data_IF_738016154830
#
_entry.id   IF_738016154830
#
_cell.length_a   1.000
_cell.length_b   1.000
_cell.length_c   1.000
_cell.angle_alpha   90.00
_cell.angle_beta   90.00
_cell.angle_gamma   90.00
#
_symmetry.space_group_name_H-M   'P 1'
#
loop_
_entity.id
_entity.type
_entity.pdbx_description
1 polymer ?
#
# COMPACT_ATOMS: atom_id res chain seq x y z
N UNK A 1 -6.01 -2.74 -14.91
CA UNK A 1 -6.90 -2.24 -14.23
C UNK A 1 -6.01 -0.32 -14.35
N UNK A 2 -7.16 0.28 -13.87
CA UNK A 2 -6.34 2.17 -13.57
C UNK A 2 -5.12 1.56 -12.81
N UNK A 3 -4.35 2.66 -12.68
CA UNK A 3 -3.23 2.93 -11.66
C UNK A 3 -2.75 4.13 -12.09
N UNK A 4 -2.42 4.65 -10.26
CA UNK A 4 -1.97 5.83 -10.53
C UNK A 4 -0.60 6.13 -9.64
N UNK A 5 0.19 7.17 -9.86
CA UNK A 5 0.85 7.38 -9.14
C UNK A 5 0.92 8.81 -8.31
N UNK A 6 1.29 9.12 -7.16
CA UNK A 6 1.52 10.47 -6.43
C UNK A 6 3.22 10.72 -6.07
N UNK A 7 3.38 12.13 -6.28
CA UNK A 7 4.56 13.07 -5.72
C UNK A 7 5.40 12.29 -4.74
N UNK A 8 6.79 12.04 -4.27
CA UNK A 8 7.57 11.45 -3.39
C UNK A 8 7.17 12.25 -2.29
N UNK A 9 6.69 13.83 -2.47
CA UNK A 9 6.72 14.40 -0.87
C UNK A 9 5.06 13.74 -0.14
N UNK A 10 4.71 12.16 -0.48
CA UNK A 10 3.59 11.90 0.26
C UNK A 10 4.41 10.90 0.60
N UNK A 11 5.67 10.25 0.14
CA UNK A 11 5.96 8.95 1.70
C UNK A 11 6.26 9.71 3.05
N UNK A 12 5.72 8.98 3.65
CA UNK A 12 6.24 9.33 4.89
C UNK A 12 7.63 9.60 5.55
N UNK A 13 8.16 10.10 6.24
CA UNK A 13 9.37 10.37 6.95
C UNK A 13 9.96 9.70 7.69
N UNK A 14 9.18 8.65 7.72
CA UNK A 14 9.85 7.18 8.79
C UNK A 14 9.75 5.85 7.72
N UNK A 15 9.43 6.32 6.83
CA UNK A 15 8.93 4.64 5.97
C UNK A 15 10.67 3.92 5.32
N UNK A 16 10.68 2.59 6.35
CA UNK A 16 11.71 2.16 6.50
C UNK A 16 12.20 1.94 4.67
N UNK A 17 11.68 1.74 3.83
CA UNK A 17 12.10 1.70 2.27
C UNK A 17 12.54 2.65 1.59
N UNK A 18 12.48 3.68 2.28
CA UNK A 18 12.71 5.01 1.59
C UNK A 18 14.63 5.49 1.60
N UNK A 19 14.99 5.66 0.28
CA UNK A 19 16.10 5.15 -0.20
C UNK A 19 16.59 4.00 0.44
N UNK A 20 16.10 2.98 0.75
CA UNK A 20 17.05 1.79 1.18
C UNK A 20 16.12 0.38 0.88
N UNK A 21 15.47 0.56 -0.29
CA UNK A 21 15.45 -0.46 -1.34
C UNK A 21 13.56 -0.26 -1.47
N UNK A 22 13.21 0.78 -1.60
CA UNK A 22 11.87 1.42 -2.35
C UNK A 22 12.09 1.09 -3.79
N UNK A 23 10.76 0.00 -4.47
CA UNK A 23 11.43 -0.09 -5.76
C UNK A 23 10.67 0.83 -6.92
N UNK A 24 10.01 1.58 -6.59
CA UNK A 24 9.90 2.86 -6.87
C UNK A 24 11.14 3.66 -7.41
N UNK A 25 12.20 3.61 -6.52
CA UNK A 25 13.69 4.53 -6.53
C UNK A 25 14.09 3.93 -7.39
N UNK A 26 14.16 2.89 -8.10
CA UNK A 26 14.81 1.75 -9.13
C UNK A 26 14.13 1.71 -10.74
N UNK A 27 15.11 1.77 -12.12
CA UNK A 27 14.21 1.67 -13.19
C UNK A 27 13.25 2.45 -13.71
N UNK A 28 12.72 2.02 -14.98
CA UNK A 28 11.92 3.17 -15.20
C UNK A 28 10.61 3.53 -14.78
N UNK A 29 9.98 3.45 -13.64
CA UNK A 29 9.34 3.70 -12.77
C UNK A 29 9.73 5.11 -11.93
N UNK A 30 10.92 4.92 -11.94
CA UNK A 30 12.07 6.04 -10.74
C UNK A 30 11.79 7.33 -11.71
N UNK A 31 12.34 6.85 -13.17
CA UNK A 31 12.20 7.96 -14.61
C UNK A 31 10.66 8.83 -13.98
N UNK A 32 9.49 7.80 -14.56
CA UNK A 32 8.09 8.56 -14.28
C UNK A 32 7.69 9.11 -13.22
N UNK A 33 7.78 8.68 -11.93
CA UNK A 33 8.04 8.90 -10.52
C UNK A 33 8.61 10.47 -10.20
N UNK A 34 10.13 10.28 -10.60
CA UNK A 34 10.72 11.25 -10.81
C UNK A 34 9.62 12.59 -11.45
N UNK A 35 9.55 12.30 -13.00
CA UNK A 35 8.79 13.54 -13.57
C UNK A 35 7.81 14.20 -12.93
N UNK A 36 6.54 13.04 -12.06
CA UNK A 36 5.30 13.73 -11.30
C UNK A 36 5.73 14.22 -10.01
N UNK A 37 7.03 13.74 -9.40
CA UNK A 37 7.88 14.66 -8.07
C UNK A 37 7.96 15.95 -8.48
N UNK A 38 8.53 16.11 -9.72
CA UNK A 38 8.99 17.75 -10.20
C UNK A 38 7.75 18.51 -10.53
N UNK A 39 6.68 17.74 -10.62
CA UNK A 39 5.10 18.67 -11.51
C UNK A 39 5.50 18.66 -13.32
N UNK A 40 6.70 17.90 -13.34
CA UNK A 40 6.41 17.49 -15.09
C UNK A 40 5.68 16.96 -15.40
N UNK A 41 4.74 15.81 -14.92
CA UNK A 41 3.67 14.89 -15.51
C UNK A 41 2.41 14.90 -13.85
N UNK A 42 1.57 15.04 -14.33
CA UNK A 42 0.34 14.41 -13.63
C UNK A 42 -1.22 15.29 -13.71
N UNK A 43 -2.02 15.26 -12.81
CA UNK A 43 -3.00 16.31 -12.33
C UNK A 43 -3.31 16.47 -11.39
N UNK A 44 -3.75 17.20 -10.98
CA UNK A 44 -4.47 17.83 -9.56
C UNK A 44 -5.23 17.08 -8.86
N UNK A 45 -5.64 16.99 -7.48
CA UNK A 45 -6.22 16.20 -7.08
C UNK A 45 -7.37 16.24 -7.34
N UNK A 46 -8.51 17.36 -7.79
CA UNK A 46 -9.69 17.55 -7.94
C UNK A 46 -9.57 16.72 -9.41
N UNK A 47 -8.54 17.16 -10.33
CA UNK A 47 -8.61 15.87 -10.98
C UNK A 47 -9.21 15.06 -11.27
N UNK A 48 -8.06 13.96 -10.48
CA UNK A 48 -7.47 12.84 -10.52
C UNK A 48 -9.10 12.09 -9.67
N UNK A 49 -10.37 12.66 -8.97
CA UNK A 49 -10.80 12.55 -8.32
C UNK A 49 -12.45 12.43 -9.07
N UNK A 50 -12.47 13.11 -10.00
CA UNK A 50 -13.05 13.48 -11.54
C UNK A 50 -12.65 12.36 -12.21
N UNK A 51 -11.54 11.71 -12.71
CA UNK A 51 -11.42 10.58 -13.61
C UNK A 51 -11.64 9.41 -12.66
N UNK A 52 -11.06 9.42 -11.19
CA UNK A 52 -12.01 8.29 -10.44
C UNK A 52 -13.68 8.05 -10.81
N UNK A 53 -13.91 8.68 -10.45
CA UNK A 53 -15.86 9.39 -10.67
C UNK A 53 -16.17 8.63 -12.13
N UNK A 54 -15.41 8.61 -13.38
CA UNK A 54 -15.69 8.01 -14.57
C UNK A 54 -15.60 6.73 -14.95
N UNK A 55 -14.72 6.40 -14.01
CA UNK A 55 -14.39 4.90 -14.17
C UNK A 55 -15.54 4.00 -14.12
N UNK A 56 -15.53 2.69 -14.44
CA UNK A 56 -17.07 1.54 -14.41
C UNK A 56 -17.55 1.20 -13.39
N UNK A 57 -18.23 1.35 -12.98
CA UNK A 57 -19.15 0.73 -11.89
C UNK A 57 -18.45 -0.47 -11.58
N UNK A 58 -18.16 -1.15 -10.40
CA UNK A 58 -17.27 -2.33 -9.80
C UNK A 58 -16.02 -2.12 -10.18
N UNK A 59 -15.08 -1.28 -11.29
CA UNK A 59 -13.90 -1.24 -12.01
C UNK A 59 -13.03 -1.48 -10.40
N UNK A 60 -12.13 -2.19 -10.75
CA UNK A 60 -11.14 -2.22 -9.30
C UNK A 60 -10.13 -1.16 -10.11
N UNK A 61 -9.71 -0.28 -9.56
CA UNK A 61 -7.98 0.07 -9.80
C UNK A 61 -7.62 0.03 -8.34
N UNK A 62 -5.84 0.77 -8.36
CA UNK A 62 -5.06 0.55 -7.84
C UNK A 62 -5.04 2.48 -7.72
N UNK A 63 -4.95 2.82 -6.44
CA UNK A 63 -4.11 4.19 -5.92
C UNK A 63 -2.71 3.68 -5.63
N UNK A 64 -1.95 4.86 -5.87
CA UNK A 64 -0.38 4.47 -6.16
C UNK A 64 0.43 3.32 -6.43
N UNK A 65 1.04 2.99 -7.81
CA UNK A 65 2.15 2.34 -7.41
C UNK A 65 3.67 2.57 -7.34
N UNK A 66 3.29 4.18 -6.75
CA UNK A 66 4.70 5.13 -6.50
C UNK A 66 3.86 6.43 -5.82
N UNK A 67 4.34 6.72 -4.87
CA UNK A 67 3.77 8.19 -3.34
C UNK A 67 3.10 6.62 -2.49
N UNK A 68 2.43 7.57 -1.63
CA UNK A 68 1.46 6.84 -0.68
C UNK A 68 0.52 7.88 -0.67
N UNK A 69 -0.25 8.27 0.65
CA UNK A 69 -1.47 8.97 0.55
C UNK A 69 -1.23 10.57 1.32
N UNK A 70 -2.12 11.43 0.65
CA UNK A 70 -1.67 13.13 0.77
C UNK A 70 -1.41 12.76 1.95
N UNK A 71 0.04 14.11 2.92
CA UNK A 71 -0.30 14.42 4.14
C UNK A 71 -1.12 15.98 4.07
N UNK A 72 -1.13 16.45 5.31
CA UNK A 72 -1.39 17.05 5.92
C UNK A 72 -0.22 17.84 6.79
N UNK A 73 0.54 16.90 6.80
CA UNK A 73 1.84 17.44 7.54
C UNK A 73 3.17 16.01 7.54
N UNK A 74 4.46 16.43 8.04
CA UNK A 74 5.14 14.73 7.95
C UNK A 74 4.61 14.11 9.17
N UNK A 75 4.50 12.93 8.29
CA UNK A 75 3.74 11.70 9.20
C UNK A 75 2.58 11.70 9.70
N UNK A 76 1.71 12.76 8.70
CA UNK A 76 0.33 12.28 9.25
C UNK A 76 -0.69 12.64 7.86
N UNK A 77 -1.18 11.58 8.08
CA UNK A 77 -2.36 11.56 6.46
C UNK A 77 -3.26 12.65 6.59
N UNK A 78 -3.69 13.55 5.50
CA UNK A 78 -4.74 14.31 5.06
C UNK A 78 -6.33 13.62 5.22
N UNK A 79 -6.64 13.65 6.40
CA UNK A 79 -7.47 13.13 6.38
C UNK A 79 -9.33 13.48 5.54
N UNK A 80 -9.28 14.81 5.23
CA UNK A 80 -9.72 15.27 4.57
C UNK A 80 -9.56 15.02 3.14
N UNK A 81 -8.77 15.01 2.36
CA UNK A 81 -8.30 14.14 1.48
C UNK A 81 -8.72 12.86 1.15
N UNK A 82 -8.36 11.73 2.16
CA UNK A 82 -8.43 10.60 1.89
C UNK A 82 -9.46 10.38 2.19
N UNK A 83 -10.83 10.86 2.88
CA UNK A 83 -11.93 10.95 2.62
C UNK A 83 -12.88 11.65 1.18
N UNK A 84 -12.43 12.46 0.64
CA UNK A 84 -12.76 12.72 -0.61
C UNK A 84 -11.93 11.60 -1.82
N UNK A 85 -11.36 11.33 -1.58
CA UNK A 85 -10.87 9.92 -2.66
C UNK A 85 -11.88 8.73 -2.19
N UNK A 86 -12.32 8.60 -0.94
CA UNK A 86 -13.08 7.65 -0.61
C UNK A 86 -14.36 7.88 -1.36
N UNK A 87 -15.45 8.76 -1.32
CA UNK A 87 -16.01 9.15 -1.74
C UNK A 87 -16.14 9.40 -3.14
N UNK A 88 -15.02 9.90 -4.02
CA UNK A 88 -15.05 9.64 -5.54
C UNK A 88 -15.23 8.18 -5.96
N UNK A 89 -14.30 7.10 -5.00
CA UNK A 89 -14.64 5.87 -5.27
C UNK A 89 -15.72 5.16 -5.43
N UNK A 90 -16.43 5.73 -4.34
CA UNK A 90 -18.08 5.34 -4.49
C UNK A 90 -18.63 4.31 -5.56
N UNK A 91 -18.78 3.36 -5.26
CA UNK A 91 -19.40 2.48 -6.86
C UNK A 91 -18.22 1.17 -7.49
N UNK A 92 -17.06 1.85 -7.05
CA UNK A 92 -15.96 1.54 -7.55
C UNK A 92 -14.93 0.36 -6.53
N UNK A 93 -14.06 -0.21 -6.64
CA UNK A 93 -13.16 -1.41 -5.92
C UNK A 93 -11.81 -0.81 -5.96
N UNK A 94 -11.62 0.41 -5.31
CA UNK A 94 -10.24 1.02 -5.23
C UNK A 94 -9.57 0.60 -4.12
N UNK A 95 -8.32 0.57 -3.92
CA UNK A 95 -7.16 0.16 -3.42
C UNK A 95 -6.12 0.80 -3.02
N UNK A 96 -5.34 0.33 -1.65
CA UNK A 96 -3.87 0.76 -1.78
C UNK A 96 -3.15 0.87 -1.00
N UNK A 97 -2.15 0.98 -0.70
CA UNK A 97 -0.88 0.62 0.65
C UNK A 97 -0.70 1.85 1.30
N UNK A 98 -0.67 2.04 2.65
CA UNK A 98 0.34 2.85 2.93
C UNK A 98 1.35 2.67 4.06
N UNK A 99 2.58 3.34 4.01
CA UNK A 99 3.56 2.91 5.14
C UNK A 99 3.17 3.99 5.80
N UNK A 100 2.56 5.07 6.33
CA UNK A 100 2.02 5.47 7.48
C UNK A 100 2.11 4.74 8.77
N UNK A 101 2.40 5.70 9.59
CA UNK A 101 2.46 4.62 11.38
C UNK A 101 0.66 5.28 11.29
N UNK A 102 0.47 3.89 11.75
CA UNK A 102 -1.21 3.91 12.50
C UNK A 102 -1.10 4.57 13.38
N UNK A 103 -1.26 5.86 13.60
CA UNK A 103 -1.22 6.50 15.00
C UNK A 103 -2.53 7.22 14.98
N UNK A 104 -3.26 7.33 16.32
CA UNK A 104 -4.34 7.34 16.44
C UNK A 104 -5.24 8.27 15.17
N UNK A 105 -4.63 9.19 14.71
CA UNK A 105 -5.39 10.29 13.96
C UNK A 105 -5.31 10.07 12.38
N UNK A 106 -4.04 8.66 12.40
CA UNK A 106 -4.18 8.11 11.12
C UNK A 106 -4.76 6.71 10.74
N UNK A 107 -4.73 5.92 11.78
CA UNK A 107 -5.98 5.32 11.98
C UNK A 107 -6.93 5.33 12.13
N UNK A 108 -7.23 6.31 12.48
CA UNK A 108 -9.10 7.05 12.47
C UNK A 108 -9.18 7.44 10.31
N UNK A 109 -8.43 7.99 10.02
CA UNK A 109 -8.77 8.40 9.05
C UNK A 109 -8.60 7.09 7.91
N UNK A 110 -7.78 6.28 8.08
CA UNK A 110 -7.61 4.96 7.48
C UNK A 110 -9.12 3.96 7.40
N UNK A 111 -9.18 3.82 8.77
CA UNK A 111 -10.62 3.12 9.24
C UNK A 111 -11.93 3.71 8.35
N UNK A 112 -12.07 5.00 8.09
CA UNK A 112 -12.80 6.00 7.84
C UNK A 112 -13.48 5.40 6.29
N UNK A 113 -11.67 5.53 5.43
CA UNK A 113 -11.54 5.23 4.01
C UNK A 113 -12.40 3.85 3.96
N UNK A 114 -11.74 2.89 4.90
CA UNK A 114 -11.88 1.44 4.45
C UNK A 114 -13.55 1.01 4.77
N UNK A 115 -14.05 1.88 5.83
CA UNK A 115 -16.15 1.92 5.62
C UNK A 115 -16.68 2.91 4.76
N UNK A 116 -15.95 3.03 4.22
CA UNK A 116 -16.44 4.08 3.39
C UNK A 116 -16.36 3.24 1.27
N UNK A 117 -15.55 2.25 1.85
CA UNK A 117 -15.54 1.13 0.38
C UNK A 117 -13.87 1.34 -0.10
N UNK A 118 -12.89 2.10 -0.10
CA UNK A 118 -12.31 2.82 -0.53
C UNK A 118 -10.98 1.96 0.34
N UNK A 119 -10.24 1.07 -0.23
CA UNK A 119 -9.23 -0.20 0.84
C UNK A 119 -8.17 -0.03 1.21
N UNK A 120 -7.87 0.76 2.16
CA UNK A 120 -6.39 1.03 2.66
C UNK A 120 -5.66 0.07 3.49
N UNK A 121 -4.94 -0.76 3.14
CA UNK A 121 -4.04 -2.03 3.56
C UNK A 121 -2.59 -0.81 4.41
N UNK A 122 -2.28 -1.31 5.77
CA UNK A 122 -1.07 -1.39 6.15
C UNK A 122 0.04 -2.02 6.09
N UNK A 123 0.72 -1.42 5.56
CA UNK A 123 1.91 -2.18 5.11
C UNK A 123 3.11 -2.78 6.57
N UNK A 124 3.57 -3.62 6.69
CA UNK A 124 4.37 -4.26 7.73
C UNK A 124 5.79 -4.40 6.46
N UNK A 125 6.62 -4.39 7.46
CA UNK A 125 8.03 -4.95 7.36
C UNK A 125 8.48 -6.27 7.61
N UNK A 126 7.49 -6.58 8.87
CA UNK A 126 8.19 -8.02 9.69
C UNK A 126 6.81 -8.64 9.83
N UNK A 127 7.08 -9.87 10.21
CA UNK A 127 5.62 -10.58 11.02
C UNK A 127 5.38 -9.93 12.20
N UNK A 128 6.08 -9.27 12.99
CA UNK A 128 5.59 -8.88 14.47
C UNK A 128 4.94 -7.79 14.01
N UNK A 129 5.16 -6.63 13.21
CA UNK A 129 4.42 -5.77 13.29
C UNK A 129 3.24 -5.92 12.30
N UNK A 130 3.28 -6.57 11.35
CA UNK A 130 2.51 -7.31 10.60
C UNK A 130 1.02 -7.70 11.96
N UNK A 131 1.76 -8.46 12.73
CA UNK A 131 0.66 -8.84 14.01
C UNK A 131 0.12 -7.64 14.91
N UNK A 132 1.08 -6.68 14.88
CA UNK A 132 0.78 -5.62 15.55
C UNK A 132 -0.44 -4.52 14.82
N UNK A 133 -0.12 -4.72 13.32
CA UNK A 133 -1.01 -3.92 12.83
C UNK A 133 -2.52 -4.52 12.55
N UNK A 134 -2.41 -6.06 12.68
CA UNK A 134 -3.84 -6.94 12.59
C UNK A 134 -4.65 -6.66 13.64
N UNK A 135 -3.73 -6.51 14.79
CA UNK A 135 -4.46 -6.69 16.17
C UNK A 135 -5.19 -4.66 16.08
N UNK A 136 -5.12 -3.79 15.43
CA UNK A 136 -5.64 -2.46 15.62
C UNK A 136 -6.96 -3.04 14.72
N UNK A 137 -7.40 -3.86 14.27
CA UNK A 137 -9.30 -4.28 13.50
C UNK A 137 -9.57 -3.07 12.63
N UNK A 138 -8.44 -1.89 12.34
CA UNK A 138 -8.96 -1.49 11.48
C UNK A 138 -8.86 -1.52 9.81
N UNK A 139 -7.99 -2.34 9.20
CA UNK A 139 -7.59 -2.11 7.73
C UNK A 139 -6.83 -3.82 7.84
N UNK A 140 -7.44 -4.23 6.11
CA UNK A 140 -6.16 -5.33 6.11
C UNK A 140 -4.62 -5.06 6.13
N UNK A 141 -3.88 -5.92 6.40
CA UNK A 141 -2.44 -5.93 6.44
C UNK A 141 -1.67 -7.04 5.42
N UNK A 142 -0.62 -6.00 4.71
CA UNK A 142 0.29 -6.70 3.89
C UNK A 142 1.81 -6.62 4.23
N UNK A 143 2.50 -7.57 4.14
CA UNK A 143 3.54 -7.48 4.70
C UNK A 143 5.12 -8.29 4.04
N UNK A 144 6.18 -7.41 4.04
CA UNK A 144 6.94 -7.95 2.64
C UNK A 144 7.35 -8.81 3.73
N UNK A 145 7.89 -9.75 2.54
CA UNK A 145 8.75 -11.10 3.26
C UNK A 145 10.24 -11.41 1.99
N UNK A 146 10.64 -12.36 2.93
CA UNK A 146 12.00 -12.45 2.02
C UNK A 146 11.80 -13.09 0.84
N UNK A 147 13.00 -12.84 -0.47
CA UNK A 147 13.22 -12.77 -1.81
C UNK A 147 13.19 -14.53 -1.62
N UNK A 148 12.66 -14.78 -3.05
CA UNK A 148 12.44 -16.21 -2.92
C UNK A 148 10.90 -17.30 -1.99
N UNK A 149 10.37 -16.49 -1.10
CA UNK A 149 9.57 -16.63 -0.68
C UNK A 149 8.08 -17.06 -0.76
N UNK A 150 8.07 -18.48 -1.42
CA UNK A 150 6.94 -18.90 -2.37
C UNK A 150 5.92 -19.64 -1.97
N UNK A 151 5.59 -20.60 -0.35
CA UNK A 151 4.86 -20.99 0.38
C UNK A 151 4.11 -20.10 1.56
N UNK A 152 2.95 -19.80 1.50
CA UNK A 152 2.38 -19.68 3.28
C UNK A 152 3.74 -19.96 4.61
N UNK A 153 3.35 -18.62 4.90
CA UNK A 153 4.26 -18.82 6.59
C UNK A 153 3.02 -18.00 7.47
N UNK A 154 3.33 -18.29 8.96
CA UNK A 154 2.78 -17.94 10.00
C UNK A 154 3.50 -16.70 10.67
N UNK A 155 2.36 -15.68 11.05
CA UNK A 155 3.57 -14.63 11.83
C UNK A 155 3.75 -15.09 13.26
N UNK A 156 4.05 -14.65 14.10
CA UNK A 156 4.38 -15.27 15.71
C UNK A 156 3.18 -15.02 16.63
N UNK A 157 2.28 -14.31 16.17
CA UNK A 157 0.91 -14.50 16.64
C UNK A 157 -0.06 -15.66 16.15
N UNK A 158 0.58 -16.35 15.17
CA UNK A 158 0.01 -17.46 14.59
C UNK A 158 -1.21 -16.96 13.25
N UNK A 159 -0.98 -15.69 13.17
CA UNK A 159 -1.62 -15.70 11.45
C UNK A 159 -1.35 -15.49 10.48
N UNK A 160 -2.69 -16.48 9.27
CA UNK A 160 -1.95 -16.85 8.44
C UNK A 160 -1.34 -15.63 7.37
N UNK A 161 -0.13 -16.01 6.87
CA UNK A 161 -0.17 -14.76 5.77
C UNK A 161 0.53 -15.67 4.17
N UNK A 162 -0.45 -15.52 3.35
CA UNK A 162 -0.08 -15.86 2.03
C UNK A 162 0.36 -15.29 1.26
N UNK A 163 1.08 -16.04 0.54
CA UNK A 163 1.90 -14.95 -0.38
C UNK A 163 1.33 -14.98 -1.68
N UNK A 164 1.27 -13.09 -2.36
CA UNK A 164 0.73 -12.71 -3.44
C UNK A 164 0.86 -13.65 -4.49
N UNK A 165 -0.84 -13.70 -4.53
CA UNK A 165 -0.56 -14.81 -6.06
C UNK A 165 -0.07 -14.33 -7.71
N UNK A 166 0.03 -12.97 -7.50
CA UNK A 166 0.72 -11.91 -8.57
C UNK A 166 2.16 -11.83 -8.61
N UNK A 167 2.87 -12.40 -7.74
CA UNK A 167 4.47 -12.34 -7.49
C UNK A 167 5.00 -13.97 -7.54
N UNK A 168 4.23 -14.84 -7.58
CA UNK A 168 3.86 -16.29 -7.74
C UNK A 168 4.11 -16.11 -9.38
N UNK A 169 3.27 -15.31 -9.84
CA UNK A 169 3.00 -15.95 -11.48
C UNK A 169 1.60 -16.36 -12.06
N UNK A 170 0.75 -16.47 -10.54
CA UNK A 170 -0.25 -17.57 -10.89
C UNK A 170 -1.54 -16.42 -10.99
N UNK A 171 -1.56 -15.27 -10.91
CA UNK A 171 -2.75 -14.69 -11.45
C UNK A 171 -1.77 -12.74 -12.05
N UNK A 172 -2.74 -12.04 -11.84
CA UNK A 172 -2.60 -10.37 -11.97
C UNK A 172 -3.14 -9.55 -10.93
N UNK A 173 -3.26 -8.54 -10.44
CA UNK A 173 -3.93 -7.63 -9.81
C UNK A 173 -5.35 -7.23 -10.49
N UNK A 174 -5.46 -7.41 -11.19
CA UNK A 174 -6.81 -7.08 -11.88
C UNK A 174 -8.04 -8.37 -11.74
N UNK A 175 -7.54 -9.44 -11.99
CA UNK A 175 -7.98 -10.86 -11.59
C UNK A 175 -8.46 -11.17 -10.15
N UNK A 176 -7.09 -10.91 -9.46
CA UNK A 176 -7.21 -11.43 -8.18
C UNK A 176 -7.82 -10.50 -7.23
N UNK A 177 -8.00 -9.00 -7.62
CA UNK A 177 -8.27 -8.13 -6.60
C UNK A 177 -8.67 -8.51 -4.90
N UNK A 178 -7.78 -9.11 -4.32
CA UNK A 178 -7.22 -9.61 -2.68
C UNK A 178 -7.51 -8.15 -1.87
N UNK A 179 -6.31 -7.46 -2.49
CA UNK A 179 -6.15 -6.08 -1.96
C UNK A 179 -7.01 -4.72 -1.84
N UNK A 180 -8.03 -5.68 -2.36
CA UNK A 180 -9.33 -4.82 -2.49
C UNK A 180 -10.45 -5.60 -1.23
N UNK A 181 -10.63 -6.79 -0.65
CA UNK A 181 -11.03 -7.08 0.17
C UNK A 181 -10.98 -6.78 1.31
N UNK A 182 -11.30 -5.49 1.90
CA UNK A 182 -11.09 -5.74 3.50
C UNK A 182 -11.44 -6.50 4.35
N UNK A 183 -12.55 -6.87 4.76
CA UNK A 183 -12.55 -8.46 5.57
C UNK A 183 -11.98 -9.64 5.37
N UNK A 184 -11.03 -9.88 4.46
CA UNK A 184 -10.14 -10.83 4.43
C UNK A 184 -9.64 -11.42 5.28
N UNK A 185 -9.94 -12.33 5.57
CA UNK A 185 -8.71 -12.91 6.68
C UNK A 185 -7.03 -13.38 7.07
N UNK A 186 -6.40 -13.23 5.68
CA UNK A 186 -5.00 -13.49 5.26
C UNK A 186 -4.69 -12.45 5.58
N UNK A 187 -3.59 -12.12 6.16
CA UNK A 187 -2.09 -11.06 5.67
C UNK A 187 -1.74 -11.42 4.69
N UNK A 188 -1.43 -10.69 3.32
CA UNK A 188 -0.70 -10.77 2.29
C UNK A 188 0.71 -10.64 1.81
N UNK A 189 1.48 -11.06 2.00
CA UNK A 189 2.72 -11.16 1.76
C UNK A 189 3.29 -11.32 0.80
N UNK A 190 4.44 -10.35 0.42
CA UNK A 190 5.16 -9.75 -0.91
C UNK A 190 6.71 -10.19 -0.67
N UNK A 191 6.91 -11.17 -1.38
CA UNK A 191 8.20 -11.64 -1.50
C UNK A 191 9.25 -9.76 -2.01
N UNK A 192 10.25 -9.95 -1.65
CA UNK A 192 11.38 -8.75 -1.67
C UNK A 192 12.02 -9.15 -3.38
N UNK A 193 12.07 -8.27 -4.14
CA UNK A 193 12.04 -8.24 -5.91
C UNK A 193 13.09 -7.08 -6.48
N UNK A 194 13.50 -7.44 -7.60
CA UNK A 194 14.67 -6.27 -8.42
C UNK A 194 15.46 -5.82 -7.54
N UNK A 195 16.24 -4.63 -7.75
CA UNK A 195 17.64 -4.35 -7.45
C UNK A 195 17.31 -3.55 -5.75
N UNK A 196 16.72 -3.91 -5.22
CA UNK A 196 16.29 -2.93 -3.94
C UNK A 196 15.69 -4.60 -2.52
N UNK A 197 16.21 -5.85 -3.63
CA UNK A 197 15.36 -6.66 -2.81
C UNK A 197 16.13 -7.12 -1.49
N UNK A 198 17.28 -7.36 -1.76
CA UNK A 198 18.09 -7.38 -0.67
C UNK A 198 18.24 -6.58 0.66
N UNK A 199 18.10 -5.32 0.69
CA UNK A 199 17.64 -4.36 1.37
C UNK A 199 16.65 -4.56 1.91
N UNK A 200 15.55 -4.81 1.31
CA UNK A 200 14.30 -4.72 1.94
C UNK A 200 14.08 -6.05 2.93
N UNK A 201 14.88 -7.06 2.15
CA UNK A 201 15.22 -8.30 3.35
C UNK A 201 15.71 -8.34 4.39
N UNK A 202 16.74 -7.49 4.31
CA UNK A 202 17.66 -6.89 5.28
C UNK A 202 16.27 -6.55 6.61
N UNK A 203 15.95 -5.58 6.21
CA UNK A 203 14.88 -4.95 7.64
C UNK A 203 13.67 -5.97 7.68
N UNK A 204 13.37 -6.62 7.12
CA UNK A 204 12.15 -8.34 7.82
C UNK A 204 13.08 -9.02 8.67
N UNK A 205 14.44 -9.52 8.30
CA UNK A 205 15.42 -9.93 9.49
C UNK A 205 15.73 -9.44 11.01
N UNK A 206 15.95 -7.97 10.35
CA UNK A 206 16.29 -6.70 11.69
C UNK A 206 15.21 -6.89 12.92
N UNK A 207 14.06 -7.26 12.06
CA UNK A 207 12.73 -7.17 13.42
C UNK A 207 12.42 -8.85 14.29
N UNK A 208 13.46 -9.84 13.95
CA UNK A 208 13.50 -11.08 14.78
C UNK A 208 14.33 -11.08 16.35
N UNK A 209 13.67 -11.42 17.14
CA UNK A 209 14.39 -10.82 18.59
C UNK A 209 15.28 -12.34 18.58
N UNK A 210 16.55 -11.95 18.87
CA UNK A 210 17.62 -12.79 18.79
C UNK A 210 17.26 -14.07 19.66
#
# INVERSE_FOLDING_TARGET
MAVTTTSANTCPPNCGLRRNGCYAESGPLAIHWRAVSEGLRGSTFDELLQEISTLRRRALWRHNQAGDLTPSSPGVIDAGLLVRLARANRGRRGFTYTHYSPTPANGAAIQQANQLGFTVNLSAQTLAQADSHASLGIAPVVVVLPQGTIRPVRTPAGRQVVVCPASLGNTDCLNCGICQQRDRAAIVGFPAHGAGAQRVQAIFFKGRPS
#
